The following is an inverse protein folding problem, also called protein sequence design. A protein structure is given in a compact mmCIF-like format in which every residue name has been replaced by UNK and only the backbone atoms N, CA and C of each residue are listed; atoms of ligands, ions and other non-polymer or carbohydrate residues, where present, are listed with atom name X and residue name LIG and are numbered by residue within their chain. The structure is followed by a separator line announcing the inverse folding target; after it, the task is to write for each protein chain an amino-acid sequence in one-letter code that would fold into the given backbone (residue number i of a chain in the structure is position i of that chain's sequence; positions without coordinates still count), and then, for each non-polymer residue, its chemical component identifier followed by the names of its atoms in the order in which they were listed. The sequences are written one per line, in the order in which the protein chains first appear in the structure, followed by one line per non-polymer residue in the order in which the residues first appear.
data_IF_891438332456
#
_entry.id   IF_891438332456
#
_cell.length_a   1.000
_cell.length_b   1.000
_cell.length_c   1.000
_cell.angle_alpha   90.00
_cell.angle_beta   90.00
_cell.angle_gamma   90.00
#
_symmetry.space_group_name_H-M   'P 1'
#
loop_
_entity.id
_entity.type
_entity.pdbx_description
1 polymer ?
#
# COMPACT_ATOMS: atom_id res chain seq x y z
N UNK A 1 2.24 -27.30 5.72
CA UNK A 1 3.23 -26.90 4.84
C UNK A 1 4.53 -28.20 5.34
N UNK A 2 5.26 -29.12 4.75
CA UNK A 2 6.74 -29.29 4.59
C UNK A 2 7.28 -28.11 5.43
N UNK A 3 8.04 -28.48 5.83
CA UNK A 3 9.39 -27.50 6.73
C UNK A 3 10.03 -26.47 5.41
N UNK A 4 9.58 -25.49 5.30
CA UNK A 4 9.61 -24.57 3.85
C UNK A 4 10.61 -23.51 4.71
N UNK A 5 11.82 -23.06 3.55
CA UNK A 5 12.98 -21.71 4.25
C UNK A 5 12.52 -21.13 3.06
N UNK A 6 12.22 -20.12 3.82
CA UNK A 6 11.94 -18.22 3.05
C UNK A 6 13.38 -17.42 3.25
N UNK A 7 13.77 -17.09 2.42
CA UNK A 7 14.81 -15.95 2.40
C UNK A 7 14.23 -14.73 2.23
N UNK A 8 13.86 -13.90 3.04
CA UNK A 8 13.93 -12.43 2.94
C UNK A 8 15.17 -11.82 2.83
N UNK A 9 14.81 -10.95 1.39
CA UNK A 9 16.88 -10.63 0.70
C UNK A 9 16.38 -8.95 1.38
N UNK A 10 16.68 -8.15 2.71
CA UNK A 10 16.60 -6.64 2.74
C UNK A 10 15.38 -6.45 3.94
N UNK A 11 15.92 -6.88 5.14
CA UNK A 11 15.31 -6.45 6.49
C UNK A 11 14.90 -5.20 6.45
N UNK A 12 13.82 -4.55 5.66
CA UNK A 12 13.42 -3.29 6.00
C UNK A 12 11.96 -3.28 6.55
N UNK A 13 11.46 -2.35 6.38
CA UNK A 13 10.15 -2.07 7.13
C UNK A 13 8.94 -2.99 6.14
N UNK A 14 9.10 -3.00 4.94
CA UNK A 14 8.36 -3.97 3.85
C UNK A 14 8.55 -5.52 4.31
N UNK A 15 9.56 -5.83 3.75
CA UNK A 15 10.72 -7.14 3.98
C UNK A 15 10.12 -8.08 5.60
N UNK A 16 10.42 -7.12 6.36
CA UNK A 16 10.40 -7.65 7.97
C UNK A 16 8.79 -7.74 8.21
N UNK A 17 8.18 -6.80 7.79
CA UNK A 17 6.50 -6.91 7.79
C UNK A 17 5.87 -8.06 7.30
N UNK A 18 6.56 -8.75 6.08
CA UNK A 18 6.54 -9.76 4.96
C UNK A 18 6.73 -10.75 5.72
N UNK A 19 7.61 -11.02 6.66
CA UNK A 19 8.30 -12.11 7.35
C UNK A 19 7.27 -12.29 8.59
N UNK A 20 6.95 -10.80 9.20
CA UNK A 20 6.19 -10.97 10.34
C UNK A 20 4.59 -11.72 9.71
N UNK A 21 4.29 -11.63 8.63
CA UNK A 21 2.93 -11.72 8.68
C UNK A 21 3.06 -13.32 8.17
N UNK A 22 4.32 -14.04 7.29
CA UNK A 22 4.48 -15.29 7.01
C UNK A 22 4.25 -16.14 8.19
N UNK A 23 4.75 -15.41 9.18
CA UNK A 23 5.30 -16.37 10.62
C UNK A 23 3.94 -16.22 11.47
N UNK A 24 2.80 -15.37 11.42
CA UNK A 24 1.83 -15.43 11.45
C UNK A 24 0.42 -16.16 11.21
N UNK A 25 0.84 -17.01 10.13
CA UNK A 25 0.05 -18.04 9.39
C UNK A 25 0.91 -19.50 9.43
N UNK A 26 1.94 -19.02 9.25
CA UNK A 26 2.91 -20.32 9.49
C UNK A 26 3.75 -20.54 9.82
N UNK A 27 4.01 -20.83 11.14
CA UNK A 27 4.82 -20.54 12.38
C UNK A 27 5.79 -21.44 12.49
N UNK A 28 5.67 -22.37 11.75
CA UNK A 28 6.65 -24.07 11.17
C UNK A 28 7.51 -23.45 9.55
N UNK A 29 7.52 -22.16 9.36
CA UNK A 29 8.52 -22.22 8.19
C UNK A 29 9.73 -21.04 8.76
N UNK A 30 10.87 -21.74 8.47
CA UNK A 30 12.25 -20.88 8.54
C UNK A 30 12.08 -19.82 8.30
N UNK A 31 12.24 -18.70 8.36
CA UNK A 31 12.90 -17.41 8.24
C UNK A 31 14.21 -17.19 8.63
N UNK A 32 15.11 -16.87 7.07
CA UNK A 32 16.15 -16.53 7.19
C UNK A 32 16.08 -14.96 6.56
N UNK A 33 16.83 -14.18 6.78
CA UNK A 33 16.87 -12.91 6.64
C UNK A 33 18.37 -12.00 5.96
N UNK A 34 18.50 -11.66 4.82
CA UNK A 34 19.51 -10.82 4.44
C UNK A 34 19.45 -9.41 5.09
N UNK A 35 19.94 -8.71 5.50
CA UNK A 35 20.61 -7.15 5.76
C UNK A 35 21.98 -6.55 5.70
N UNK A 36 22.40 -5.66 5.16
CA UNK A 36 23.94 -5.28 5.46
C UNK A 36 24.10 -4.81 6.70
N UNK A 37 22.86 -3.67 7.13
CA UNK A 37 23.16 -3.37 8.54
C UNK A 37 22.75 -4.21 9.86
N UNK A 38 23.99 -4.29 10.68
CA UNK A 38 24.05 -5.00 11.69
C UNK A 38 23.18 -4.91 12.29
N UNK A 39 22.99 -3.37 12.71
CA UNK A 39 21.60 -3.56 13.90
C UNK A 39 20.26 -3.53 13.35
N UNK A 40 19.88 -3.70 12.08
CA UNK A 40 18.54 -3.84 11.34
C UNK A 40 18.86 -5.61 11.95
N UNK A 41 19.86 -6.20 11.79
CA UNK A 41 20.12 -7.81 11.99
C UNK A 41 19.53 -8.14 13.34
N UNK A 42 20.33 -7.45 14.00
CA UNK A 42 19.95 -7.51 15.70
C UNK A 42 18.63 -7.24 16.00
N UNK A 43 18.42 -6.45 15.14
CA UNK A 43 16.78 -5.96 15.78
C UNK A 43 15.85 -6.93 15.55
N UNK A 44 16.22 -7.68 13.89
CA UNK A 44 14.75 -9.21 13.49
C UNK A 44 15.14 -10.22 14.28
N UNK A 45 16.63 -10.14 14.64
CA UNK A 45 16.89 -11.79 15.93
C UNK A 45 16.20 -11.18 17.23
N UNK A 46 16.69 -9.97 17.55
CA UNK A 46 15.88 -9.84 19.00
C UNK A 46 14.22 -9.90 19.19
N UNK A 47 13.41 -9.39 17.97
CA UNK A 47 11.93 -9.55 17.63
C UNK A 47 11.84 -10.70 17.05
N UNK A 48 12.64 -11.60 16.72
CA UNK A 48 12.07 -12.76 16.42
C UNK A 48 11.12 -12.68 14.97
N UNK A 49 11.89 -11.70 14.67
CA UNK A 49 11.30 -11.16 13.24
C UNK A 49 11.74 -12.79 11.66
N UNK A 50 12.68 -12.78 12.15
CA UNK A 50 13.32 -14.43 11.81
C UNK A 50 14.44 -14.96 12.39
N UNK A 51 14.11 -16.30 11.78
CA UNK A 51 15.15 -17.37 12.87
C UNK A 51 16.86 -17.16 12.67
N UNK A 52 17.11 -16.66 11.47
CA UNK A 52 18.90 -16.07 11.27
C UNK A 52 18.83 -15.44 10.37
N UNK A 53 19.84 -14.83 10.54
CA UNK A 53 20.34 -13.51 9.66
C UNK A 53 21.75 -13.18 9.09
N UNK A 54 22.12 -12.44 8.09
CA UNK A 54 23.46 -13.08 7.44
C UNK A 54 23.61 -11.19 6.98
N UNK A 55 24.74 -11.16 6.95
CA UNK A 55 25.32 -10.02 5.68
C UNK A 55 25.82 -10.53 4.35
N UNK A 56 26.31 -11.89 4.08
CA UNK A 56 26.04 -12.46 2.74
C UNK A 56 24.95 -12.88 2.36
N UNK A 57 25.05 -12.98 0.90
CA UNK A 57 23.68 -12.86 0.17
C UNK A 57 23.77 -14.75 -0.26
N UNK A 58 25.15 -15.07 -0.44
CA UNK A 58 25.07 -16.38 -0.54
C UNK A 58 24.90 -17.31 0.52
N UNK A 59 24.90 -17.16 1.74
CA UNK A 59 24.78 -17.84 2.57
C UNK A 59 23.89 -18.76 3.12
N UNK A 60 22.57 -18.14 2.69
CA UNK A 60 21.41 -18.89 2.51
C UNK A 60 20.27 -19.27 1.22
N UNK A 61 21.23 -18.09 0.24
CA UNK A 61 20.48 -18.66 -1.09
C UNK A 61 20.21 -20.20 -1.48
N UNK A 62 20.99 -20.99 -1.30
CA UNK A 62 20.87 -22.30 -1.66
C UNK A 62 20.07 -23.49 -0.72
N UNK A 63 19.73 -22.88 0.52
CA UNK A 63 18.71 -23.18 1.29
C UNK A 63 17.06 -22.97 1.14
N UNK A 64 17.26 -21.90 0.39
CA UNK A 64 15.74 -21.65 0.21
C UNK A 64 14.82 -21.79 -0.64
N UNK A 65 13.33 -22.29 -0.16
CA UNK A 65 12.54 -22.66 -1.19
C UNK A 65 11.78 -21.76 -1.76
N UNK A 66 11.83 -20.18 -0.98
CA UNK A 66 11.08 -18.89 -1.59
C UNK A 66 12.24 -17.79 -1.24
N UNK A 67 12.46 -17.05 -2.31
CA UNK A 67 13.59 -15.93 -1.92
C UNK A 67 12.87 -14.68 -2.51
N UNK A 68 12.21 -13.79 -1.25
CA UNK A 68 11.78 -12.75 -1.61
C UNK A 68 12.76 -11.49 -1.62
N UNK A 69 12.88 -10.94 -2.64
CA UNK A 69 13.81 -9.58 -2.60
C UNK A 69 12.73 -7.96 -2.09
N UNK A 70 13.34 -7.92 -0.98
CA UNK A 70 12.67 -6.09 -0.59
C UNK A 70 13.49 -5.41 -0.38
N UNK A 71 14.26 -5.26 -1.76
CA UNK A 71 14.93 -3.67 -1.81
C UNK A 71 14.28 -2.61 -2.61
N UNK A 72 15.11 -1.49 -2.93
CA UNK A 72 14.86 -0.77 -4.15
C UNK A 72 15.00 -1.31 -5.17
N UNK A 73 14.68 -0.56 -6.39
CA UNK A 73 14.47 -1.42 -7.86
C UNK A 73 15.57 -1.89 -7.98
N UNK A 74 16.74 -0.71 -8.15
CA UNK A 74 18.09 -0.82 -9.19
C UNK A 74 18.83 -1.99 -8.25
N UNK A 75 18.71 -2.33 -7.09
CA UNK A 75 19.46 -3.56 -5.94
C UNK A 75 18.26 -4.70 -6.03
N UNK A 76 17.05 -4.24 -6.28
CA UNK A 76 16.36 -5.88 -6.79
C UNK A 76 17.45 -6.29 -7.91
N UNK A 77 17.11 -5.55 -9.08
CA UNK A 77 17.75 -5.97 -10.38
C UNK A 77 18.77 -6.36 -10.02
N UNK A 78 20.00 -5.77 -9.43
CA UNK A 78 21.40 -6.29 -8.82
C UNK A 78 21.47 -7.63 -8.29
N UNK A 79 20.50 -7.91 -7.34
CA UNK A 79 20.07 -8.96 -6.58
C UNK A 79 19.93 -10.41 -7.57
N UNK A 80 19.08 -9.95 -8.44
CA UNK A 80 18.62 -11.14 -9.19
C UNK A 80 19.99 -11.89 -10.33
N UNK A 81 20.80 -10.51 -10.85
CA UNK A 81 22.01 -11.18 -11.50
C UNK A 81 22.82 -11.86 -10.42
N UNK A 82 23.22 -11.35 -9.24
CA UNK A 82 23.69 -12.51 -8.15
C UNK A 82 23.10 -13.76 -7.91
N UNK A 83 22.43 -13.32 -7.67
CA UNK A 83 21.40 -15.02 -7.42
C UNK A 83 21.58 -15.63 -8.73
N UNK A 84 21.53 -15.47 -10.10
CA UNK A 84 21.83 -15.67 -11.09
C UNK A 84 22.80 -16.93 -11.06
N UNK A 85 24.04 -16.82 -10.67
CA UNK A 85 25.19 -17.11 -10.57
C UNK A 85 25.50 -18.21 -9.11
N UNK A 86 24.32 -18.13 -8.34
CA UNK A 86 24.39 -18.99 -7.10
C UNK A 86 23.76 -20.05 -7.51
N UNK A 87 24.45 -21.16 -6.30
CA UNK A 87 23.75 -22.13 -6.46
C UNK A 87 22.13 -21.80 -5.52
N UNK A 88 21.65 -22.23 -6.40
CA UNK A 88 20.24 -22.37 -5.89
C UNK A 88 19.21 -23.46 -6.05
N UNK A 89 18.08 -23.52 -5.02
CA UNK A 89 17.33 -25.06 -4.82
C UNK A 89 17.08 -24.97 -6.35
N UNK A 90 16.49 -26.17 -7.00
CA UNK A 90 15.75 -26.52 -8.29
C UNK A 90 14.19 -26.22 -7.71
N UNK A 91 13.54 -25.25 -8.55
CA UNK A 91 11.77 -24.96 -8.21
C UNK A 91 11.79 -23.89 -7.09
N UNK A 92 12.89 -23.36 -6.60
CA UNK A 92 12.85 -22.46 -6.01
C UNK A 92 12.12 -21.28 -6.60
N UNK A 93 11.30 -20.46 -5.87
CA UNK A 93 10.60 -19.57 -6.01
C UNK A 93 11.07 -18.27 -5.75
N UNK A 94 11.69 -17.21 -6.61
CA UNK A 94 12.22 -16.01 -6.56
C UNK A 94 11.59 -14.74 -6.77
N UNK A 95 11.38 -13.78 -5.97
CA UNK A 95 9.95 -12.94 -6.08
C UNK A 95 10.74 -11.56 -5.68
N UNK A 96 9.93 -10.40 -6.12
CA UNK A 96 10.33 -9.03 -5.79
C UNK A 96 8.75 -8.47 -5.01
N UNK A 97 9.59 -7.45 -4.54
CA UNK A 97 8.33 -6.20 -3.94
C UNK A 97 8.68 -4.99 -4.54
N UNK A 98 8.77 -4.60 -5.48
CA UNK A 98 9.63 -3.09 -5.59
C UNK A 98 7.94 -2.66 -6.20
N UNK A 99 8.11 -1.57 -6.43
CA UNK A 99 7.17 -0.90 -6.74
C UNK A 99 6.33 -0.20 -8.45
N UNK A 100 8.11 -0.54 -9.13
CA UNK A 100 7.49 -0.59 -10.70
C UNK A 100 7.85 -2.10 -10.95
N UNK A 101 7.14 -2.47 -12.12
CA UNK A 101 6.83 -4.07 -12.38
C UNK A 101 7.67 -4.21 -13.90
N UNK A 102 7.64 -3.25 -14.80
CA UNK A 102 8.39 -3.30 -16.68
C UNK A 102 9.51 -4.01 -16.20
N UNK A 103 10.26 -2.84 -15.32
CA UNK A 103 11.57 -3.21 -15.65
C UNK A 103 12.39 -4.71 -14.24
N UNK A 104 11.93 -4.73 -14.06
CA UNK A 104 12.15 -5.21 -12.58
C UNK A 104 11.92 -7.38 -13.05
N UNK A 105 10.65 -7.27 -13.51
CA UNK A 105 9.74 -8.41 -14.19
C UNK A 105 10.79 -8.60 -15.30
N UNK A 106 11.03 -7.75 -16.12
CA UNK A 106 12.36 -7.75 -17.79
C UNK A 106 13.56 -8.64 -17.35
N UNK A 107 14.05 -8.02 -16.19
CA UNK A 107 15.37 -8.50 -15.56
C UNK A 107 15.30 -9.46 -14.53
N UNK A 108 14.38 -9.88 -13.78
CA UNK A 108 14.17 -11.16 -13.29
C UNK A 108 13.91 -12.31 -14.18
N UNK A 109 12.86 -12.59 -15.64
CA UNK A 109 12.54 -13.34 -16.94
C UNK A 109 14.23 -13.31 -16.97
N UNK A 110 15.07 -12.12 -17.46
CA UNK A 110 16.45 -12.55 -18.07
C UNK A 110 17.39 -12.94 -17.09
N UNK A 111 17.42 -12.68 -15.81
CA UNK A 111 18.01 -13.46 -15.03
C UNK A 111 17.94 -14.94 -14.95
N UNK A 112 16.69 -15.36 -15.05
CA UNK A 112 16.19 -16.83 -14.53
C UNK A 112 15.69 -17.72 -15.81
N UNK A 113 15.71 -17.10 -16.72
CA UNK A 113 15.28 -17.89 -17.85
C UNK A 113 16.07 -19.18 -18.41
N UNK A 114 17.39 -19.44 -17.89
CA UNK A 114 18.10 -20.72 -18.16
C UNK A 114 18.36 -21.40 -16.86
N UNK A 115 17.55 -21.20 -15.84
CA UNK A 115 17.71 -21.52 -14.94
C UNK A 115 16.51 -22.39 -14.41
N UNK A 116 16.32 -23.77 -13.46
CA UNK A 116 15.07 -23.83 -12.75
C UNK A 116 14.34 -23.08 -11.50
N UNK A 117 14.47 -21.94 -11.62
CA UNK A 117 13.73 -21.07 -10.89
C UNK A 117 12.58 -20.91 -11.25
N UNK A 118 11.49 -20.43 -10.73
CA UNK A 118 10.21 -19.97 -10.79
C UNK A 118 10.09 -18.34 -10.33
N UNK A 119 10.10 -17.60 -11.44
CA UNK A 119 10.17 -16.20 -10.96
C UNK A 119 8.85 -15.96 -11.12
N UNK A 120 8.41 -14.89 -10.30
CA UNK A 120 7.00 -14.05 -10.10
C UNK A 120 7.19 -12.77 -9.69
N UNK A 121 6.89 -11.46 -10.26
CA UNK A 121 6.91 -10.45 -9.91
C UNK A 121 6.00 -10.09 -9.24
N UNK A 122 6.29 -9.34 -7.65
CA UNK A 122 4.89 -8.67 -6.59
C UNK A 122 5.07 -7.35 -6.09
N UNK A 123 3.92 -6.82 -5.67
CA UNK A 123 3.55 -5.75 -5.13
C UNK A 123 3.26 -5.52 -4.52
N UNK A 124 3.43 -5.32 -3.00
CA UNK A 124 2.64 -5.22 -2.06
C UNK A 124 2.23 -3.45 -2.06
N UNK A 125 0.44 -3.10 -2.47
CA UNK A 125 0.58 -1.78 -2.34
C UNK A 125 0.10 -0.91 -1.34
N UNK A 126 1.14 -1.67 -0.41
CA UNK A 126 0.93 -0.37 0.85
C UNK A 126 2.53 -0.11 1.42
N UNK A 127 2.62 0.86 2.61
CA UNK A 127 3.64 1.39 2.88
C UNK A 127 3.44 2.38 3.79
N UNK A 128 4.68 3.07 4.55
CA UNK A 128 4.55 4.05 5.14
C UNK A 128 5.72 5.28 4.97
N UNK A 129 5.54 6.17 5.36
CA UNK A 129 6.48 7.63 5.58
C UNK A 129 7.86 6.89 6.43
N UNK A 130 7.10 5.76 7.56
CA UNK A 130 8.60 5.35 8.43
C UNK A 130 9.27 4.71 7.40
N UNK A 131 10.40 3.85 7.78
CA UNK A 131 11.58 3.12 7.46
C UNK A 131 12.32 2.44 8.74
N UNK A 132 12.79 1.50 7.49
CA UNK A 132 13.54 0.23 8.77
C UNK A 132 13.00 -0.95 9.30
N UNK A 133 13.67 -2.04 10.24
CA UNK A 133 13.38 -3.04 10.59
C UNK A 133 12.73 -2.78 11.38
N UNK A 134 12.65 -1.87 12.23
CA UNK A 134 12.07 -1.11 13.57
C UNK A 134 10.43 -0.57 13.49
N UNK A 135 10.32 -0.33 12.23
CA UNK A 135 9.30 0.45 12.03
C UNK A 135 8.30 -1.13 11.33
N UNK A 136 8.30 -2.35 11.56
CA UNK A 136 7.89 -3.07 10.72
C UNK A 136 6.75 -3.41 11.82
N UNK A 137 5.68 -3.57 10.49
CA UNK A 137 4.27 -3.99 11.67
C UNK A 137 3.79 -5.04 10.66
N UNK A 138 3.09 -6.19 11.60
CA UNK A 138 2.68 -7.07 11.04
C UNK A 138 1.14 -7.10 9.81
N UNK A 139 0.43 -5.83 10.86
CA UNK A 139 -0.73 -5.25 10.15
C UNK A 139 -0.39 -4.47 8.86
N UNK A 140 0.92 -4.11 8.54
CA UNK A 140 0.84 -3.36 7.62
C UNK A 140 0.53 -3.89 5.84
N UNK A 141 -0.12 -4.88 5.72
CA UNK A 141 -0.70 -5.25 4.62
C UNK A 141 -2.13 -5.42 4.74
N UNK A 142 -2.47 -5.70 5.66
CA UNK A 142 -3.90 -5.95 6.52
C UNK A 142 -5.27 -4.98 5.03
N UNK A 143 -5.76 -5.11 4.47
CA UNK A 143 -6.87 -4.47 3.48
C UNK A 143 -6.57 -4.06 2.24
N UNK A 144 -4.85 -4.48 2.30
CA UNK A 144 -4.04 -3.63 0.99
C UNK A 144 -4.43 -4.60 -0.29
N UNK A 145 -4.23 -4.30 -1.64
CA UNK A 145 -4.08 -5.31 -2.51
C UNK A 145 -2.13 -5.45 -2.68
N UNK A 146 -2.17 -6.68 -2.86
CA UNK A 146 -1.17 -7.61 -3.18
C UNK A 146 -0.73 -7.76 -4.31
N UNK A 147 -0.48 -7.05 -5.26
CA UNK A 147 -0.40 -7.33 -7.04
C UNK A 147 0.85 -8.83 -7.32
N UNK A 148 0.23 -9.62 -7.83
CA UNK A 148 1.13 -10.31 -8.80
C UNK A 148 1.55 -9.83 -10.10
N UNK A 149 2.40 -9.89 -11.08
CA UNK A 149 2.60 -9.70 -12.05
C UNK A 149 3.29 -10.79 -13.09
N UNK A 150 2.61 -11.55 -13.45
CA UNK A 150 2.68 -12.88 -14.05
C UNK A 150 3.10 -12.75 -15.75
N UNK A 151 3.73 -13.34 -16.20
CA UNK A 151 4.32 -13.05 -17.50
C UNK A 151 3.70 -14.46 -18.02
N UNK A 152 3.96 -14.56 -20.05
CA UNK A 152 3.65 -15.86 -20.10
C UNK A 152 4.76 -17.01 -19.69
N UNK A 153 5.96 -16.55 -19.21
CA UNK A 153 6.70 -17.51 -18.72
C UNK A 153 6.46 -17.70 -17.41
N UNK A 154 5.28 -17.50 -16.74
CA UNK A 154 5.35 -17.64 -15.03
C UNK A 154 4.31 -19.14 -14.95
N UNK A 155 4.89 -19.33 -13.89
CA UNK A 155 4.32 -21.26 -13.59
C UNK A 155 3.50 -20.52 -12.67
N UNK A 156 2.04 -20.65 -13.27
CA UNK A 156 1.07 -20.50 -12.47
C UNK A 156 0.73 -20.96 -11.04
N UNK A 157 1.36 -22.00 -10.77
CA UNK A 157 1.51 -22.88 -9.39
C UNK A 157 2.34 -21.54 -8.14
N UNK A 158 3.52 -20.98 -8.73
CA UNK A 158 3.74 -20.50 -8.41
C UNK A 158 3.22 -19.36 -7.79
N UNK A 159 2.50 -18.89 -8.51
CA UNK A 159 1.24 -17.26 -7.35
C UNK A 159 0.44 -18.18 -6.73
N UNK A 160 0.13 -19.45 -7.02
CA UNK A 160 -0.57 -20.56 -5.88
C UNK A 160 -0.48 -20.56 -4.25
N UNK A 161 0.82 -20.82 -4.52
CA UNK A 161 2.18 -21.39 -3.47
C UNK A 161 2.46 -19.81 -2.67
N UNK A 162 2.76 -18.30 -3.73
CA UNK A 162 2.78 -17.26 -2.75
C UNK A 162 1.69 -17.00 -2.46
N UNK A 163 0.23 -17.06 -2.75
CA UNK A 163 -1.04 -16.97 -1.95
C UNK A 163 -0.81 -17.41 -0.84
N UNK A 164 -0.69 -18.60 -0.87
CA UNK A 164 -1.29 -19.47 0.13
C UNK A 164 -0.11 -19.17 1.23
N UNK A 165 1.24 -18.77 0.87
CA UNK A 165 2.19 -18.43 2.02
C UNK A 165 2.05 -17.11 2.63
N UNK A 166 1.75 -15.93 1.55
CA UNK A 166 1.28 -14.79 2.10
C UNK A 166 -0.30 -14.57 2.82
N UNK A 167 -1.04 -15.69 3.06
CA UNK A 167 -2.29 -15.36 3.53
C UNK A 167 -2.39 -14.80 5.15
N UNK A 168 -1.24 -14.68 5.63
CA UNK A 168 -1.55 -13.76 7.09
C UNK A 168 -0.93 -12.77 6.78
N UNK A 169 -0.95 -12.13 5.91
CA UNK A 169 -0.37 -10.77 5.61
C UNK A 169 -2.19 -9.92 5.39
N UNK A 170 -3.31 -10.65 5.39
CA UNK A 170 -4.39 -10.32 5.34
C UNK A 170 -5.08 -9.31 4.03
N UNK A 171 -4.36 -9.09 3.34
CA UNK A 171 -4.39 -8.26 1.95
C UNK A 171 -5.03 -9.16 0.92
N UNK A 172 -5.68 -8.55 -0.25
CA UNK A 172 -6.43 -8.99 -1.70
C UNK A 172 -5.20 -9.23 -2.77
N UNK A 173 -4.93 -10.93 -3.13
CA UNK A 173 -4.15 -10.73 -4.23
C UNK A 173 -4.94 -10.19 -5.67
N UNK A 174 -4.50 -9.61 -6.39
CA UNK A 174 -4.54 -9.31 -8.08
C UNK A 174 -3.56 -9.51 -8.89
N UNK A 175 -3.92 -10.19 -9.69
CA UNK A 175 -2.91 -10.27 -11.19
C UNK A 175 -3.35 -9.31 -12.03
N UNK A 176 -1.68 -8.99 -12.26
CA UNK A 176 -2.09 -7.67 -13.26
C UNK A 176 -0.76 -7.88 -14.16
N UNK A 177 -0.91 -7.38 -15.45
CA UNK A 177 -0.02 -7.38 -16.51
C UNK A 177 1.13 -6.23 -16.28
N UNK A 178 2.52 -6.51 -16.26
CA UNK A 178 3.75 -5.83 -15.26
C UNK A 178 3.66 -4.34 -16.02
N UNK A 179 3.39 -4.24 -17.36
CA UNK A 179 3.15 -2.63 -18.23
C UNK A 179 2.11 -2.26 -17.61
N UNK A 180 0.60 -2.86 -18.02
CA UNK A 180 -0.76 -2.37 -17.18
C UNK A 180 -0.54 -1.97 -15.53
N UNK A 181 0.49 -2.88 -14.83
CA UNK A 181 0.43 -2.37 -13.72
C UNK A 181 1.26 -1.08 -13.43
N UNK A 182 2.17 -0.74 -14.32
CA UNK A 182 3.15 0.67 -14.07
C UNK A 182 2.47 1.58 -14.64
N UNK A 183 1.29 1.20 -15.39
CA UNK A 183 0.68 2.59 -16.27
C UNK A 183 -0.32 3.20 -15.01
N UNK A 184 -1.23 2.12 -14.17
CA UNK A 184 -2.48 2.27 -13.47
C UNK A 184 -1.07 2.99 -12.21
N UNK A 185 -0.10 2.56 -11.75
CA UNK A 185 0.44 3.12 -10.62
C UNK A 185 1.08 4.67 -10.83
N UNK A 186 1.64 4.56 -12.01
CA UNK A 186 1.89 6.09 -12.54
C UNK A 186 1.08 6.98 -12.14
N UNK A 187 -0.54 6.80 -12.89
CA UNK A 187 -1.31 7.52 -12.37
C UNK A 187 -1.69 7.88 -11.08
N UNK A 188 -2.11 6.68 -10.23
CA UNK A 188 -2.49 6.83 -8.43
C UNK A 188 -1.32 6.88 -7.85
N UNK A 189 -0.34 6.90 -7.70
CA UNK A 189 0.54 7.14 -6.76
C UNK A 189 2.15 7.66 -7.33
N UNK A 190 2.58 7.42 -8.47
CA UNK A 190 4.03 8.22 -8.72
C UNK A 190 3.82 9.47 -8.80
N UNK A 191 2.73 9.64 -10.10
CA UNK A 191 2.66 11.11 -10.56
C UNK A 191 2.20 11.91 -9.43
N UNK A 192 1.12 11.75 -8.65
CA UNK A 192 1.17 12.33 -7.30
C UNK A 192 1.94 13.02 -6.07
N UNK A 193 2.95 11.75 -6.39
CA UNK A 193 4.36 12.35 -5.65
C UNK A 193 5.00 13.60 -6.39
N UNK A 194 5.18 12.92 -7.41
CA UNK A 194 5.75 14.21 -8.45
C UNK A 194 5.17 15.39 -8.15
N UNK A 195 3.42 15.76 -8.26
CA UNK A 195 2.95 16.73 -8.08
C UNK A 195 2.93 17.45 -6.59
N UNK A 196 3.02 16.86 -5.53
CA UNK A 196 3.47 17.18 -4.58
C UNK A 196 4.57 17.73 -4.17
N UNK A 197 5.68 17.12 -4.64
CA UNK A 197 6.82 17.39 -4.80
C UNK A 197 7.42 19.11 -5.22
N UNK A 198 6.94 18.82 -6.24
CA UNK A 198 6.16 20.30 -7.36
C UNK A 198 5.85 21.73 -6.85
N UNK A 199 4.39 21.72 -6.28
CA UNK A 199 3.93 22.03 -5.68
C UNK A 199 4.27 22.62 -4.09
N UNK A 200 5.01 21.54 -3.78
CA UNK A 200 5.99 22.05 -2.22
C UNK A 200 7.05 22.84 -2.72
N UNK A 201 7.93 22.69 -3.65
CA UNK A 201 8.95 23.31 -4.01
C UNK A 201 8.32 24.81 -4.73
N UNK A 202 7.38 24.75 -5.53
CA UNK A 202 6.93 26.34 -5.76
C UNK A 202 5.99 27.00 -4.69
N UNK A 203 5.85 26.66 -3.78
CA UNK A 203 5.72 27.46 -2.64
C UNK A 203 6.73 27.87 -1.44
N UNK A 204 7.74 26.64 -1.19
CA UNK A 204 9.02 27.32 -0.78
C UNK A 204 9.60 28.32 -1.14
N UNK A 205 10.10 28.19 -3.05
CA UNK A 205 10.59 29.56 -3.81
C UNK A 205 9.80 30.69 -3.49
N UNK A 206 7.95 30.99 -3.37
CA UNK A 206 7.18 31.68 -3.19
C UNK A 206 7.18 32.55 -1.38
N UNK A 207 7.46 31.67 -0.63
CA UNK A 207 7.80 32.45 0.53
C UNK A 207 8.59 33.21 1.08
N UNK A 208 9.97 33.04 0.13
CA UNK A 208 10.92 33.90 0.01
C UNK A 208 10.67 34.86 -0.12
N UNK A 209 9.72 35.45 -1.10
CA UNK A 209 9.43 36.84 -1.71
C UNK A 209 8.31 37.10 -0.40
N UNK A 210 7.37 36.29 -0.07
CA UNK A 210 6.01 36.38 0.40
C UNK A 210 6.30 35.49 1.91
N UNK A 211 6.47 35.94 2.78
CA UNK A 211 6.61 35.67 3.99
C UNK A 211 5.08 35.47 4.99
N UNK A 212 4.32 35.93 4.35
CA UNK A 212 2.94 35.36 4.81
C UNK A 212 2.07 33.97 4.04
N UNK A 213 3.06 33.27 2.99
CA UNK A 213 2.74 32.04 2.35
C UNK A 213 2.25 31.43 3.24
N UNK A 214 4.15 30.86 3.84
CA UNK A 214 4.02 29.96 5.11
C UNK A 214 2.53 29.67 6.00
N UNK A 215 2.12 31.27 6.44
CA UNK A 215 1.23 31.41 7.56
C UNK A 215 0.30 30.60 6.93
N UNK A 216 -0.59 31.21 5.80
CA UNK A 216 -1.22 31.20 5.43
C UNK A 216 -2.11 29.52 4.79
N UNK A 217 -0.71 28.57 4.83
CA UNK A 217 -0.92 27.36 4.68
C UNK A 217 -2.46 26.86 5.28
N UNK A 218 -3.00 26.07 4.88
CA UNK A 218 -4.18 25.45 5.41
C UNK A 218 -4.36 24.66 4.76
N UNK A 219 -5.30 23.61 5.23
CA UNK A 219 -5.70 22.20 5.52
C UNK A 219 -5.29 21.54 3.89
N UNK A 220 -6.15 22.17 3.06
CA UNK A 220 -5.92 22.06 1.88
C UNK A 220 -4.27 21.39 1.40
N UNK A 221 -3.46 22.84 1.56
CA UNK A 221 -2.14 22.67 0.89
C UNK A 221 -1.40 21.49 1.59
N UNK A 222 -1.88 21.82 3.09
CA UNK A 222 -1.27 20.31 3.75
C UNK A 222 -1.56 19.18 3.25
N UNK A 223 -2.65 19.09 2.90
CA UNK A 223 -3.11 17.48 2.38
C UNK A 223 -2.61 17.22 1.21
N UNK A 224 -3.05 18.00 0.51
CA UNK A 224 -2.05 17.93 -1.48
C UNK A 224 -0.31 17.73 -0.95
N UNK A 225 0.20 18.10 -0.53
CA UNK A 225 2.20 18.42 0.31
C UNK A 225 2.31 16.71 0.91
N UNK A 226 1.32 16.60 1.63
CA UNK A 226 1.82 15.36 2.96
C UNK A 226 2.78 14.40 2.46
N UNK A 227 2.71 14.12 1.24
CA UNK A 227 3.42 12.90 0.71
C UNK A 227 4.85 13.52 0.05
N UNK A 228 5.15 14.44 -0.21
CA UNK A 228 6.25 15.38 -0.16
C UNK A 228 7.58 15.02 0.43
N UNK A 229 7.17 14.59 1.46
CA UNK A 229 8.39 14.25 2.51
C UNK A 229 8.33 13.02 2.49
N UNK A 230 8.00 12.26 1.97
CA UNK A 230 8.53 10.69 1.12
C UNK A 230 9.63 10.69 0.93
N UNK A 231 10.82 9.43 1.10
CA UNK A 231 12.22 9.17 1.09
C UNK A 231 12.59 9.18 -0.62
N UNK A 232 13.86 10.40 -0.73
CA UNK A 232 13.99 10.33 -1.51
C UNK A 232 14.67 9.43 -2.93
N UNK A 233 15.59 8.92 -2.24
CA UNK A 233 16.17 7.77 -2.71
C UNK A 233 15.27 6.53 -3.72
N UNK A 234 14.18 6.42 -2.89
CA UNK A 234 12.83 5.43 -3.20
C UNK A 234 12.56 6.09 -4.41
N UNK A 235 12.15 7.25 -4.64
CA UNK A 235 10.95 8.27 -5.32
C UNK A 235 12.41 8.41 -6.75
N UNK A 236 13.46 8.25 -6.21
CA UNK A 236 14.84 8.48 -7.78
C UNK A 236 14.74 7.53 -8.32
N UNK A 237 14.44 6.14 -7.40
CA UNK A 237 14.73 4.45 -8.17
C UNK A 237 13.50 4.70 -8.49
N UNK A 238 11.97 4.69 -8.32
CA UNK A 238 10.65 4.83 -9.46
C UNK A 238 10.79 5.61 -10.10
N UNK A 239 10.82 6.41 -10.42
CA UNK A 239 10.96 7.40 -11.52
C UNK A 239 11.74 7.69 -12.83
N UNK A 240 13.54 6.76 -12.23
CA UNK A 240 14.40 5.89 -12.94
C UNK A 240 13.82 4.83 -14.07
N UNK A 241 12.81 4.36 -12.90
CA UNK A 241 12.24 2.42 -13.69
C UNK A 241 10.85 2.47 -14.48
N UNK A 242 10.50 3.80 -14.30
CA UNK A 242 8.95 4.12 -15.06
C UNK A 242 9.12 4.85 -15.79
N UNK A 243 10.18 5.62 -16.38
CA UNK A 243 10.49 7.13 -17.51
C UNK A 243 8.71 7.16 -17.92
N UNK A 244 8.55 6.61 -19.31
CA UNK A 244 7.61 6.75 -20.25
C UNK A 244 6.14 6.43 -19.71
N UNK A 245 5.85 5.75 -18.44
CA UNK A 245 4.35 5.87 -18.01
C UNK A 245 4.40 7.39 -17.19
N UNK A 246 5.34 7.68 -16.90
CA UNK A 246 5.26 9.03 -16.17
C UNK A 246 5.11 10.21 -16.24
N UNK A 247 6.44 10.43 -17.48
CA UNK A 247 5.92 11.71 -18.62
C UNK A 247 4.75 11.66 -19.38
N UNK A 248 4.25 10.65 -19.87
CA UNK A 248 3.39 10.78 -20.26
C UNK A 248 1.91 11.56 -19.21
N UNK A 249 1.92 10.77 -17.79
CA UNK A 249 0.77 11.84 -17.09
C UNK A 249 1.51 12.92 -16.83
N UNK A 250 2.58 13.40 -17.06
CA UNK A 250 3.11 14.71 -16.45
C UNK A 250 2.68 15.30 -17.96
N UNK A 251 2.82 15.23 -19.32
CA UNK A 251 2.37 15.92 -20.32
C UNK A 251 0.60 16.11 -20.30
N UNK A 252 -0.07 15.18 -20.02
CA UNK A 252 -1.20 14.89 -19.86
C UNK A 252 -1.48 16.20 -18.73
N UNK A 253 -1.32 15.98 -17.74
CA UNK A 253 -1.61 17.40 -16.88
C UNK A 253 -1.18 18.92 -16.86
N UNK A 254 0.15 18.80 -17.60
CA UNK A 254 0.43 20.30 -18.83
C UNK A 254 -0.47 20.33 -19.20
N UNK A 255 -1.24 19.71 -20.11
CA UNK A 255 -2.48 20.26 -20.84
C UNK A 255 -3.53 20.57 -20.12
N UNK A 256 -3.67 19.93 -19.54
CA UNK A 256 -5.23 20.05 -18.77
C UNK A 256 -5.01 21.51 -17.88
N UNK A 257 -3.55 21.50 -17.61
CA UNK A 257 -3.55 22.92 -17.19
C UNK A 257 -3.37 24.10 -17.31
N UNK A 258 -3.27 24.26 -19.05
CA UNK A 258 -3.29 25.19 -19.71
C UNK A 258 -4.89 25.41 -20.07
N UNK A 259 -5.52 24.60 -20.52
CA UNK A 259 -6.85 24.33 -20.69
C UNK A 259 -7.64 25.54 -19.61
N UNK A 260 -7.15 25.08 -18.47
CA UNK A 260 -7.61 25.91 -17.46
C UNK A 260 -7.12 27.04 -16.98
N UNK A 261 -5.54 27.29 -17.43
CA UNK A 261 -5.43 29.03 -17.61
C UNK A 261 -6.01 29.89 -19.05
N UNK A 262 -6.46 29.25 -20.11
CA UNK A 262 -6.60 29.66 -21.44
C UNK A 262 -8.55 29.97 -20.80
N UNK A 263 -9.13 29.31 -20.02
CA UNK A 263 -10.64 29.51 -19.61
C UNK A 263 -10.32 30.86 -18.56
N UNK A 264 -9.19 31.00 -17.78
CA UNK A 264 -9.04 32.13 -17.06
C UNK A 264 -9.05 33.11 -17.68
N UNK A 265 -8.30 33.30 -18.87
CA UNK A 265 -7.55 34.36 -19.39
C UNK A 265 -8.56 34.99 -20.62
N UNK A 266 -9.89 34.21 -20.82
CA UNK A 266 -10.91 34.04 -21.75
C UNK A 266 -12.30 34.58 -20.68
N UNK A 267 -12.15 34.75 -19.12
CA UNK A 267 -13.52 34.65 -18.77
C UNK A 267 -14.46 33.70 -18.86
N UNK A 268 -14.17 32.80 -19.07
CA UNK A 268 -14.99 31.89 -19.33
C UNK A 268 -15.99 31.29 -18.11
N UNK A 269 -16.72 31.68 -17.24
CA UNK A 269 -17.31 31.22 -16.57
C UNK A 269 -17.81 30.33 -16.27
N UNK A 270 -19.09 30.01 -17.43
CA UNK A 270 -19.39 29.02 -17.56
C UNK A 270 -18.39 27.18 -17.17
N UNK A 271 -17.42 27.75 -18.48
CA UNK A 271 -16.43 26.58 -18.31
C UNK A 271 -15.82 26.22 -17.15
N UNK A 272 -15.55 27.48 -16.49
CA UNK A 272 -14.86 27.20 -15.84
C UNK A 272 -15.28 26.73 -13.86
N UNK A 273 -16.69 26.64 -14.05
CA UNK A 273 -17.79 26.08 -13.38
C UNK A 273 -17.82 25.03 -13.70
N UNK A 274 -18.36 24.22 -14.49
CA UNK A 274 -18.33 23.25 -15.42
C UNK A 274 -17.07 22.52 -14.94
N UNK A 275 -15.77 22.64 -15.14
CA UNK A 275 -14.49 21.75 -14.34
C UNK A 275 -14.79 21.52 -12.80
N UNK A 276 -14.47 22.35 -12.67
CA UNK A 276 -15.24 22.03 -10.70
C UNK A 276 -16.04 21.43 -10.38
N UNK A 277 -17.73 21.43 -10.75
CA UNK A 277 -18.27 20.42 -11.00
C UNK A 277 -18.44 18.96 -11.43
N UNK A 278 -18.10 19.06 -12.51
CA UNK A 278 -16.99 17.79 -12.66
C UNK A 278 -16.28 16.99 -12.01
N UNK A 279 -15.44 17.62 -11.79
CA UNK A 279 -14.31 16.99 -10.52
C UNK A 279 -15.06 16.64 -8.90
N UNK A 280 -16.38 17.41 -8.87
CA UNK A 280 -16.89 17.31 -7.98
C UNK A 280 -17.44 15.87 -7.93
N UNK A 281 -18.23 15.89 -9.29
CA UNK A 281 -18.89 14.63 -9.48
C UNK A 281 -18.05 13.27 -9.37
N UNK A 282 -16.80 13.47 -10.05
CA UNK A 282 -16.27 12.57 -10.47
C UNK A 282 -15.27 11.84 -8.85
N UNK A 283 -15.08 13.17 -7.93
CA UNK A 283 -14.84 12.16 -6.83
C UNK A 283 -15.60 12.06 -5.89
N UNK A 284 -16.85 12.29 -6.45
CA UNK A 284 -17.88 11.59 -5.32
C UNK A 284 -18.53 9.92 -5.71
N UNK A 285 -18.61 9.67 -7.38
CA UNK A 285 -18.40 8.49 -7.83
C UNK A 285 -16.85 7.73 -7.43
N UNK A 286 -15.87 8.02 -7.09
CA UNK A 286 -14.76 7.68 -7.14
C UNK A 286 -14.77 6.43 -6.15
N UNK A 287 -14.45 5.18 -5.48
CA UNK A 287 -14.13 4.61 -5.04
C UNK A 287 -12.61 4.73 -4.29
N UNK A 288 -12.75 5.72 -3.92
CA UNK A 288 -11.12 5.38 -3.19
C UNK A 288 -11.06 4.96 -1.59
N UNK A 289 -10.55 4.03 -1.65
CA UNK A 289 -10.46 3.11 -0.51
C UNK A 289 -9.74 4.00 0.87
N UNK A 290 -10.27 4.42 1.49
CA UNK A 290 -9.42 4.52 2.86
C UNK A 290 -8.81 3.56 3.55
N UNK A 291 -7.84 4.26 4.01
CA UNK A 291 -6.85 2.84 4.38
C UNK A 291 -7.31 2.29 5.49
N UNK A 292 -7.12 0.79 5.11
CA UNK A 292 -7.92 0.00 6.35
C UNK A 292 -9.72 -0.59 5.97
N UNK A 293 -9.73 0.10 5.06
CA UNK A 293 -11.17 0.06 4.65
C UNK A 293 -11.20 -1.23 3.56
N UNK A 294 -11.80 -2.32 4.11
CA UNK A 294 -12.52 -3.48 3.11
C UNK A 294 -13.77 -2.52 2.85
N UNK A 295 -13.90 -2.31 1.46
CA UNK A 295 -15.43 -2.60 1.55
C UNK A 295 -16.14 -3.58 2.08
N UNK A 296 -16.75 -3.52 3.31
CA UNK A 296 -17.48 -4.22 4.22
C UNK A 296 -18.99 -3.82 2.91
N UNK A 297 -19.79 -4.39 2.74
CA UNK A 297 -20.72 -4.13 2.18
C UNK A 297 -21.96 -4.30 3.17
N UNK A 298 -21.17 -4.56 4.36
CA UNK A 298 -22.24 -4.48 5.55
C UNK A 298 -22.24 -3.32 6.34
N UNK A 299 -22.40 -2.35 5.86
CA UNK A 299 -22.38 -1.36 7.20
C UNK A 299 -22.85 -0.69 6.85
N UNK A 300 -23.48 -0.41 9.21
CA UNK A 300 -23.73 0.66 9.69
C UNK A 300 -24.04 1.81 10.17
N UNK A 301 -24.73 2.85 9.72
CA UNK A 301 -24.54 4.04 10.02
C UNK A 301 -25.28 4.55 11.69
N UNK A 302 -24.87 5.10 12.70
CA UNK A 302 -25.48 5.06 14.05
C UNK A 302 -25.18 7.00 14.03
N UNK A 303 -26.40 7.37 14.42
CA UNK A 303 -26.16 9.04 14.77
C UNK A 303 -26.04 8.77 16.33
N UNK A 304 -25.20 9.51 16.89
CA UNK A 304 -24.51 9.25 18.39
C UNK A 304 -24.37 10.58 18.73
N UNK A 305 -25.10 10.40 20.64
CA UNK A 305 -24.62 12.07 20.74
C UNK A 305 -23.32 12.27 21.40
N UNK A 306 -23.17 13.24 21.74
CA UNK A 306 -21.79 13.60 22.72
C UNK A 306 -22.07 13.48 23.68
N UNK A 307 -22.00 12.57 24.15
CA UNK A 307 -21.96 11.60 25.85
C UNK A 307 -20.58 10.59 25.95
N UNK A 308 -20.56 11.13 27.34
CA UNK A 308 -19.78 9.63 27.68
C UNK A 308 -19.78 8.34 27.77
N UNK A 309 -18.52 7.68 27.20
CA UNK A 309 -18.78 6.27 26.74
C UNK A 309 -19.94 5.80 25.71
N UNK A 310 -20.73 6.74 24.95
CA UNK A 310 -21.74 6.76 23.95
C UNK A 310 -21.08 5.16 23.13
N UNK A 311 -19.59 5.21 22.36
CA UNK A 311 -19.11 4.68 21.68
C UNK A 311 -19.19 2.94 22.54
N UNK A 312 -18.48 3.00 23.50
CA UNK A 312 -18.39 1.90 24.28
C UNK A 312 -19.65 1.38 24.64
N UNK A 313 -20.64 1.91 24.97
CA UNK A 313 -22.02 0.83 25.13
C UNK A 313 -22.44 0.52 23.77
N UNK A 314 -22.53 1.31 22.79
CA UNK A 314 -22.49 0.51 21.52
C UNK A 314 -21.69 -0.70 20.85
N UNK A 315 -20.82 -0.68 20.96
CA UNK A 315 -20.01 -1.87 20.76
C UNK A 315 -20.01 -3.10 22.31
N UNK A 316 -20.65 -2.81 23.36
CA UNK A 316 -20.77 -3.91 24.58
C UNK A 316 -22.52 -4.33 23.49
N UNK A 317 -23.19 -3.50 23.11
CA UNK A 317 -24.70 -4.05 22.92
C UNK A 317 -24.65 -4.85 21.53
N UNK A 318 -23.24 -5.15 20.30
CA UNK A 318 -22.82 -5.80 19.66
C UNK A 318 -21.98 -6.95 19.43
N UNK A 319 -21.65 -6.82 20.32
CA UNK A 319 -20.68 -7.85 21.33
C UNK A 319 -21.24 -9.22 20.47
N UNK A 320 -19.78 -9.96 20.00
CA UNK A 320 -20.33 -11.36 19.31
C UNK A 320 -20.59 -10.83 17.75
N UNK A 321 -20.49 -9.71 17.27
CA UNK A 321 -20.51 -9.82 15.96
C UNK A 321 -19.24 -9.79 15.29
N UNK A 322 -19.27 -10.09 13.92
CA UNK A 322 -17.31 -9.66 13.31
C UNK A 322 -17.46 -8.64 12.69
N UNK A 323 -17.14 -7.84 13.73
CA UNK A 323 -16.47 -6.43 13.16
C UNK A 323 -15.00 -6.56 12.34
N UNK A 324 -15.58 -5.71 11.67
CA UNK A 324 -14.15 -5.27 10.31
C UNK A 324 -13.64 -3.84 10.30
N UNK A 325 -14.36 -3.17 11.04
CA UNK A 325 -13.82 -1.17 11.18
C UNK A 325 -14.76 -0.62 11.86
N UNK A 326 -14.12 0.16 12.22
CA UNK A 326 -14.99 1.35 13.17
C UNK A 326 -14.62 2.49 12.98
N UNK A 327 -15.71 3.58 12.39
CA UNK A 327 -15.06 5.16 11.97
C UNK A 327 -16.07 5.90 12.78
N UNK A 328 -15.65 6.84 13.05
CA UNK A 328 -16.20 8.33 13.18
C UNK A 328 -15.67 9.13 12.70
N UNK A 329 -16.77 9.42 11.98
CA UNK A 329 -17.24 10.77 11.37
C UNK A 329 -17.79 12.19 11.87
N UNK A 330 -16.35 12.91 12.49
CA UNK A 330 -17.07 14.52 13.02
C UNK A 330 -16.98 14.80 12.31
N UNK A 331 -18.46 15.62 11.30
CA UNK A 331 -19.08 16.71 10.32
C UNK A 331 -19.10 17.93 11.56
N UNK A 332 -18.50 18.51 11.47
CA UNK A 332 -18.67 20.32 12.04
C UNK A 332 -19.90 20.37 11.32
N UNK A 333 -20.82 19.95 12.71
CA UNK A 333 -22.55 20.96 12.39
C UNK A 333 -22.23 21.34 13.78
N UNK A 334 -23.49 22.62 14.02
CA UNK A 334 -23.55 23.37 15.10
C UNK A 334 -24.04 22.63 16.37
N UNK A 335 -24.68 21.22 15.59
CA UNK A 335 -26.13 20.35 16.38
C UNK A 335 -25.17 19.05 16.55
N UNK A 336 -24.62 19.20 17.65
CA UNK A 336 -24.15 17.89 18.38
C UNK A 336 -24.08 16.68 18.18
N UNK A 337 -23.88 15.80 16.76
CA UNK A 337 -24.31 14.39 16.51
C UNK A 337 -23.03 14.18 15.96
N UNK A 338 -22.26 12.92 16.60
CA UNK A 338 -21.17 12.07 15.33
C UNK A 338 -21.83 10.88 14.88
N UNK A 339 -21.50 10.61 13.35
CA UNK A 339 -21.76 9.71 12.84
C UNK A 339 -20.85 8.43 13.10
N UNK A 340 -21.14 7.24 14.02
CA UNK A 340 -20.39 6.07 14.18
C UNK A 340 -20.70 5.47 12.61
N UNK A 341 -19.84 5.22 11.63
CA UNK A 341 -19.83 3.67 10.94
C UNK A 341 -19.01 2.78 11.57
N UNK A 342 -19.81 1.55 11.23
CA UNK A 342 -19.44 0.15 11.85
C UNK A 342 -19.64 -0.51 10.78
N UNK A 343 -18.85 -1.36 10.25
CA UNK A 343 -18.45 -2.60 9.62
C UNK A 343 -18.73 -3.97 10.11
N UNK A 344 -19.29 -4.82 9.10
CA UNK A 344 -19.16 -6.43 9.49
C UNK A 344 -18.71 -7.03 8.31
N UNK A 345 -18.27 -8.24 8.57
CA UNK A 345 -18.39 -9.07 7.39
C UNK A 345 -19.33 -10.23 6.99
N UNK A 346 -20.33 -9.97 7.56
CA UNK A 346 -21.65 -10.30 7.01
C UNK A 346 -22.76 -10.08 6.62
N UNK A 347 -23.76 -9.73 6.37
CA UNK A 347 -25.21 -9.11 6.35
C UNK A 347 -25.63 -9.94 7.73
N UNK A 348 -25.57 -10.97 8.10
CA UNK A 348 -26.45 -11.38 8.99
C UNK A 348 -25.81 -10.56 10.44
N UNK A 349 -24.53 -10.41 10.44
CA UNK A 349 -24.14 -9.68 11.88
C UNK A 349 -24.20 -8.48 11.50
N UNK A 350 -24.39 -7.23 10.29
CA UNK A 350 -25.35 -6.09 10.30
C UNK A 350 -26.43 -6.09 10.77
N UNK A 351 -27.57 -6.69 10.30
CA UNK A 351 -28.88 -6.93 10.36
C UNK A 351 -29.00 -7.36 11.90
N UNK A 352 -27.86 -8.08 12.70
CA UNK A 352 -27.85 -8.41 14.07
C UNK A 352 -27.60 -6.78 15.05
N UNK A 353 -26.63 -6.73 14.43
CA UNK A 353 -26.40 -5.40 15.31
C UNK A 353 -27.33 -4.25 14.88
N UNK A 354 -27.87 -3.98 13.90
CA UNK A 354 -29.15 -2.86 13.79
C UNK A 354 -30.07 -3.35 14.41
N UNK A 355 -30.55 -4.59 14.87
CA UNK A 355 -31.57 -4.82 15.70
C UNK A 355 -31.31 -4.80 16.97
N UNK A 356 -29.77 -5.27 17.73
CA UNK A 356 -29.19 -4.66 18.68
C UNK A 356 -29.34 -3.21 18.99
N UNK A 357 -28.95 -2.15 18.22
CA UNK A 357 -29.02 -1.01 18.89
C UNK A 357 -29.68 -0.26 18.71
N UNK A 358 -31.10 -0.76 18.12
CA UNK A 358 -32.29 -0.21 17.22
C UNK A 358 -33.57 -0.50 19.10
N UNK A 359 -33.57 -1.84 19.14
CA UNK A 359 -34.39 -2.04 20.40
C UNK A 359 -33.27 -2.03 21.41
N UNK A 360 -32.51 -1.55 21.68
CA UNK A 360 -31.94 -1.26 23.07
C UNK A 360 -31.23 0.15 23.39
N UNK A 361 -31.45 0.91 22.49
CA UNK A 361 -31.54 2.39 22.55
C UNK A 361 -32.17 3.31 21.51
N UNK A 362 -32.40 4.98 21.84
CA UNK A 362 -33.40 5.36 21.00
C UNK A 362 -32.25 6.45 19.56
N UNK A 363 -30.88 5.25 19.14
CA UNK A 363 -30.26 5.78 18.08
C UNK A 363 -31.05 5.72 16.59
N UNK A 364 -30.16 6.14 15.90
CA UNK A 364 -30.63 6.45 14.64
C UNK A 364 -29.92 5.34 14.13
N UNK A 365 -30.03 4.53 13.37
CA UNK A 365 -29.15 3.37 12.61
C UNK A 365 -30.19 3.14 11.28
N UNK A 366 -28.68 3.57 10.18
CA UNK A 366 -28.88 3.65 8.46
C UNK A 366 -28.02 2.17 8.36
N UNK A 367 -28.73 1.72 7.46
CA UNK A 367 -27.66 0.54 6.50
C UNK A 367 -27.95 1.19 5.27
N UNK A 368 -26.73 1.28 4.62
CA UNK A 368 -26.04 1.68 3.12
C UNK A 368 -25.83 0.25 2.59
#
# INVERSE_FOLDING_TARGET
MEEKVVYIVGLGLIGASLAMGIRKAHPEVTLLGYNRSQASRDIALKNGIVDKVTADLEEFASQADVIIVSLPVKQTIQTFQQLSKMSLKEEVIVTDVGSTKGTIVKAGQEAFNHLPVRFVGGHPMAGSHKTGVASADSTLFENAYYIFTPTVATDPSAILEMKELLSGLGCRFIEVDPIEHDRVTSQISHFPHVLAATLMGQAAAYTEEHSLAGRFAAGGFRDMTRIAESEPSMWTSILLSNPSAILDRIADFQNRLDQVADMIRQGQEDDIWSFFDQSREQRQHMQIHKRGGVESTFDIFVDVPDEEDVILRILELIRGTSLVNIHINEENREDVYGILQISFKTAADQERAEALITEQTDYSVVIK
#
